data_IF_870708056759
#
_entry.id   IF_870708056759
#
_cell.length_a   1.000
_cell.length_b   1.000
_cell.length_c   1.000
_cell.angle_alpha   90.00
_cell.angle_beta   90.00
_cell.angle_gamma   90.00
#
_symmetry.space_group_name_H-M   'P 1'
#
loop_
_entity.id
_entity.type
_entity.pdbx_description
1 polymer ?
#
# COMPACT_ATOMS: atom_id res chain seq x y z
N UNK A 1 -4.46 -9.77 -26.46
CA UNK A 1 -3.38 -9.18 -25.82
C UNK A 1 -3.92 -9.32 -24.80
N UNK A 2 -2.41 -9.75 -23.74
CA UNK A 2 -2.86 -10.03 -22.12
C UNK A 2 -2.47 -8.10 -21.97
N UNK A 3 -3.89 -8.15 -21.21
CA UNK A 3 -4.24 -6.99 -20.41
C UNK A 3 -3.18 -7.27 -19.27
N UNK A 4 -2.12 -7.29 -19.01
CA UNK A 4 -1.45 -7.55 -18.07
C UNK A 4 -1.48 -6.21 -16.75
N UNK A 5 -3.09 -6.20 -15.71
CA UNK A 5 -3.10 -5.37 -14.45
C UNK A 5 -2.32 -5.21 -13.74
N UNK A 6 -1.06 -4.50 -13.92
CA UNK A 6 -0.39 -4.23 -13.05
C UNK A 6 -0.46 -2.99 -11.64
N UNK A 7 -1.82 -2.70 -11.86
CA UNK A 7 -2.31 -1.49 -11.05
C UNK A 7 -1.89 -0.12 -11.55
N UNK A 8 -2.29 1.03 -10.75
CA UNK A 8 -2.37 2.14 -10.47
C UNK A 8 -0.84 2.42 -10.85
N UNK A 9 0.13 3.31 -11.17
CA UNK A 9 1.53 3.74 -11.44
C UNK A 9 1.73 4.44 -9.88
N UNK A 10 0.85 5.47 -9.20
CA UNK A 10 0.64 5.86 -8.01
C UNK A 10 0.75 4.77 -6.92
N UNK A 11 0.57 3.50 -7.31
CA UNK A 11 0.51 2.36 -6.00
C UNK A 11 2.07 1.72 -6.11
N UNK A 12 2.12 1.85 -6.91
CA UNK A 12 4.06 1.54 -7.55
C UNK A 12 5.08 2.54 -5.94
N UNK A 13 4.68 3.97 -6.04
CA UNK A 13 5.09 4.95 -5.62
C UNK A 13 5.02 4.50 -4.57
N UNK A 14 3.88 4.13 -3.74
CA UNK A 14 3.54 3.89 -2.38
C UNK A 14 4.54 2.75 -1.74
N UNK A 15 4.54 1.25 -2.57
CA UNK A 15 5.29 0.41 -2.31
C UNK A 15 7.01 1.00 -2.33
N UNK A 16 7.23 1.88 -3.70
CA UNK A 16 8.76 2.31 -3.50
C UNK A 16 9.20 3.10 -1.87
N UNK A 17 8.55 3.44 -1.15
CA UNK A 17 8.24 4.11 -0.38
C UNK A 17 8.19 3.42 0.98
N UNK A 18 7.38 2.42 1.42
CA UNK A 18 7.33 1.39 1.82
C UNK A 18 8.64 0.72 2.17
N UNK A 19 9.08 0.26 1.04
CA UNK A 19 10.51 -0.35 0.68
C UNK A 19 11.82 0.27 1.11
N UNK A 20 11.96 1.76 1.52
CA UNK A 20 12.80 3.03 1.34
C UNK A 20 12.73 2.70 3.34
N UNK A 21 11.37 3.11 3.61
CA UNK A 21 11.25 3.11 5.26
C UNK A 21 11.69 1.96 6.08
N UNK A 22 11.52 1.01 5.20
CA UNK A 22 12.05 -0.44 5.90
C UNK A 22 13.07 -1.03 5.63
N UNK A 23 13.50 -0.61 4.43
CA UNK A 23 15.10 -0.62 4.37
C UNK A 23 16.18 0.37 5.16
N UNK A 24 15.43 1.65 5.69
CA UNK A 24 16.09 2.26 6.90
C UNK A 24 15.95 2.01 8.16
N UNK A 25 14.83 1.58 8.48
CA UNK A 25 14.48 1.08 9.59
C UNK A 25 15.85 -0.13 9.88
N UNK A 26 15.66 -1.12 9.08
CA UNK A 26 16.28 -2.47 9.30
C UNK A 26 17.44 -2.30 9.55
N UNK A 27 18.20 -1.57 8.43
CA UNK A 27 19.71 -1.03 8.52
C UNK A 27 20.07 -0.41 9.88
N UNK A 28 18.71 0.66 10.31
CA UNK A 28 19.58 1.23 12.09
C UNK A 28 19.43 0.13 13.22
N UNK A 29 18.94 -0.94 12.37
CA UNK A 29 18.05 -1.87 13.67
C UNK A 29 17.23 -1.72 14.59
N UNK A 30 16.77 -0.51 14.15
CA UNK A 30 15.68 -0.07 14.81
C UNK A 30 14.72 -0.91 15.90
N UNK A 31 14.24 -1.77 15.09
CA UNK A 31 13.20 -2.69 15.86
C UNK A 31 13.56 -3.63 16.90
N UNK A 32 15.53 -3.71 17.49
CA UNK A 32 15.94 -4.26 18.26
C UNK A 32 16.44 -3.08 19.10
N UNK A 33 16.77 -1.66 18.79
CA UNK A 33 16.92 -0.37 19.58
C UNK A 33 16.02 0.26 20.15
N UNK A 34 15.36 0.59 19.64
CA UNK A 34 14.01 1.01 19.95
C UNK A 34 12.61 0.30 19.42
N UNK A 35 12.06 -0.34 20.13
CA UNK A 35 10.90 -1.24 19.60
C UNK A 35 10.00 -0.30 19.41
N UNK A 36 9.57 0.21 20.27
CA UNK A 36 8.43 1.80 20.74
C UNK A 36 8.33 2.36 19.37
N UNK A 37 9.86 2.92 18.53
CA UNK A 37 10.15 4.21 18.09
C UNK A 37 9.25 2.90 16.44
N UNK A 38 10.50 2.11 16.19
CA UNK A 38 10.38 0.92 15.15
C UNK A 38 8.13 0.53 14.64
N UNK A 39 7.60 0.22 16.20
CA UNK A 39 5.81 -0.19 16.19
C UNK A 39 5.62 1.45 15.50
N UNK A 40 5.41 2.61 16.38
CA UNK A 40 4.90 3.36 15.78
C UNK A 40 5.15 3.80 14.26
N UNK A 41 6.44 3.51 13.67
CA UNK A 41 6.72 3.97 12.81
C UNK A 41 5.72 3.16 11.66
N UNK A 42 5.98 1.41 11.09
CA UNK A 42 5.26 1.10 10.97
C UNK A 42 3.48 0.98 11.02
N UNK A 43 3.33 0.75 12.40
CA UNK A 43 1.77 1.94 11.71
C UNK A 43 1.44 3.17 11.32
N UNK A 44 2.06 4.20 11.24
CA UNK A 44 1.91 5.06 10.46
C UNK A 44 2.15 4.75 8.79
N UNK A 45 2.74 3.98 8.60
CA UNK A 45 3.20 3.84 7.14
C UNK A 45 1.68 2.76 6.76
N UNK A 46 1.37 1.81 7.40
CA UNK A 46 0.02 1.18 7.29
C UNK A 46 -0.86 1.86 6.79
N UNK A 47 -0.85 2.78 7.76
CA UNK A 47 -2.22 3.55 8.07
C UNK A 47 -1.92 5.11 6.73
N UNK A 48 -0.72 5.25 6.37
CA UNK A 48 -0.56 5.98 5.56
C UNK A 48 -0.71 5.25 4.27
N UNK A 49 -0.17 4.00 3.91
CA UNK A 49 -0.49 3.64 2.76
C UNK A 49 -1.95 3.04 2.20
N UNK A 50 -2.67 2.72 3.43
CA UNK A 50 -4.10 2.83 3.25
C UNK A 50 -5.10 4.18 2.42
N UNK A 51 -4.62 4.90 3.48
CA UNK A 51 -5.20 6.21 3.00
C UNK A 51 -5.11 6.82 1.56
N UNK A 52 -3.91 6.57 1.15
CA UNK A 52 -3.50 7.12 -0.07
C UNK A 52 -4.03 5.87 -1.25
N UNK A 53 -3.82 4.73 -0.92
CA UNK A 53 -4.67 4.14 -1.93
C UNK A 53 -6.30 4.35 -1.89
N UNK A 54 -6.84 4.62 -0.42
CA UNK A 54 -8.73 5.04 -0.74
C UNK A 54 -8.66 6.13 -1.34
N UNK A 55 -7.91 7.34 -0.83
CA UNK A 55 -8.01 8.63 -1.82
C UNK A 55 -7.61 8.97 -3.40
N UNK A 56 -6.74 7.94 -3.43
CA UNK A 56 -6.36 7.80 -5.22
C UNK A 56 -7.44 6.61 -5.79
N UNK A 57 -8.12 5.66 -5.25
CA UNK A 57 -9.13 4.45 -5.89
C UNK A 57 -10.57 5.61 -5.71
N UNK A 58 -10.80 5.49 -7.02
CA UNK A 58 -12.02 5.96 -7.31
C UNK A 58 -13.44 4.56 -7.29
N UNK A 59 -14.55 5.20 -6.65
CA UNK A 59 -15.39 4.09 -6.68
C UNK A 59 -15.68 3.56 -7.99
N UNK A 60 -15.90 2.46 -8.49
CA UNK A 60 -15.96 1.65 -9.41
C UNK A 60 -14.92 1.49 -10.40
N UNK A 61 -13.76 2.11 -9.93
CA UNK A 61 -12.34 1.42 -10.75
C UNK A 61 -12.05 -0.29 -9.87
N UNK A 62 -11.31 -0.76 -11.40
CA UNK A 62 -11.10 -2.09 -10.64
C UNK A 62 -9.88 -2.00 -9.65
N UNK A 63 -9.69 -2.56 -8.71
CA UNK A 63 -8.82 -2.48 -7.47
C UNK A 63 -8.17 -3.65 -7.58
N UNK A 64 -8.68 -5.21 -8.46
CA UNK A 64 -8.13 -6.35 -8.17
C UNK A 64 -8.30 -6.85 -9.59
N UNK A 65 -7.08 -7.87 -9.65
CA UNK A 65 -7.08 -8.48 -11.25
C UNK A 65 -9.25 -9.09 -11.92
N UNK A 66 -9.39 -9.61 -10.77
CA UNK A 66 -10.94 -9.39 -11.16
C UNK A 66 -11.86 -8.10 -10.67
N UNK A 67 -12.82 -7.99 -11.06
CA UNK A 67 -13.37 -7.02 -10.77
C UNK A 67 -14.88 -7.71 -9.91
N UNK A 68 -14.87 -7.28 -8.70
CA UNK A 68 -16.22 -7.25 -7.93
C UNK A 68 -16.99 -7.16 -8.92
N UNK A 69 -18.18 -8.64 -8.99
CA UNK A 69 -19.63 -9.02 -9.35
C UNK A 69 -20.47 -7.35 -8.85
N UNK A 70 -20.90 -6.55 -9.76
CA UNK A 70 -21.76 -5.49 -9.29
C UNK A 70 -23.11 -6.08 -8.65
N UNK A 71 -23.27 -5.58 -7.86
CA UNK A 71 -25.09 -6.25 -7.15
C UNK A 71 -26.03 -5.20 -7.75
N UNK A 72 -25.61 -5.12 -8.77
CA UNK A 72 -26.80 -4.59 -9.78
C UNK A 72 -27.84 -5.19 -10.75
N UNK A 73 -27.45 -6.64 -10.64
CA UNK A 73 -28.78 -7.79 -10.73
C UNK A 73 -29.67 -7.58 -10.09
N UNK A 74 -30.33 -6.34 -9.76
CA UNK A 74 -31.74 -6.44 -8.95
C UNK A 74 -32.64 -5.67 -8.68
#
# INVERSE_FOLDING_TARGET
MSHIFLGKPIHWLVVAIIMGVLAWLGFGLVQTRDYSFFLFILVAVTVGSVGVIMLTTRKGEQVTREPFEDDSAG
#
